data_IF_420038098534
#
_entry.id   IF_420038098534
#
_cell.length_a   1.000
_cell.length_b   1.000
_cell.length_c   1.000
_cell.angle_alpha   90.00
_cell.angle_beta   90.00
_cell.angle_gamma   90.00
#
_symmetry.space_group_name_H-M   'P 1'
#
loop_
_entity.id
_entity.type
_entity.pdbx_description
1 polymer ?
#
# COMPACT_ATOMS: atom_id res chain seq x y z
N UNK A 1 -13.33 -4.21 -4.72
CA UNK A 1 -14.25 -3.65 -4.52
C UNK A 1 -14.09 -2.10 -5.13
N UNK A 2 -13.20 -1.17 -5.72
CA UNK A 2 -13.08 -0.36 -6.70
C UNK A 2 -13.16 -0.75 -8.16
N UNK A 3 -12.58 -1.76 -8.18
CA UNK A 3 -13.72 -3.04 -9.56
C UNK A 3 -14.55 -2.88 -9.98
N UNK A 4 -15.41 -2.88 -8.70
CA UNK A 4 -17.07 -3.25 -8.53
C UNK A 4 -17.57 -1.80 -8.71
N UNK A 5 -16.90 -0.52 -8.86
CA UNK A 5 -17.15 0.80 -8.92
C UNK A 5 -17.57 1.72 -7.51
N UNK A 6 -16.89 0.83 -6.56
CA UNK A 6 -17.29 0.91 -5.43
C UNK A 6 -16.17 2.43 -5.02
N UNK A 7 -16.73 3.84 -4.36
CA UNK A 7 -15.87 4.29 -4.01
C UNK A 7 -14.65 3.98 -2.99
N UNK A 8 -13.20 4.43 -3.02
CA UNK A 8 -12.21 3.86 -2.39
C UNK A 8 -11.55 4.53 -1.85
N UNK A 9 -10.76 4.74 -0.60
CA UNK A 9 -9.20 5.33 -0.58
C UNK A 9 -8.59 4.73 -0.26
N UNK A 10 -7.07 4.64 -0.19
CA UNK A 10 -6.21 3.79 -0.22
C UNK A 10 -5.36 5.33 1.02
N UNK A 11 -5.35 4.50 2.38
CA UNK A 11 -4.34 5.02 3.25
C UNK A 11 -3.64 4.19 3.61
N UNK A 12 -1.38 4.94 3.46
CA UNK A 12 -0.45 4.03 3.24
C UNK A 12 0.16 5.02 2.91
N UNK A 13 2.03 4.36 3.18
CA UNK A 13 3.19 4.86 3.04
C UNK A 13 4.03 3.83 2.59
N UNK A 14 4.76 4.33 1.29
CA UNK A 14 5.34 3.96 0.26
C UNK A 14 6.89 4.80 0.46
N UNK A 15 7.88 4.65 -0.33
CA UNK A 15 8.91 5.14 -0.35
C UNK A 15 9.49 5.20 -1.63
N UNK A 16 10.45 6.81 -1.72
CA UNK A 16 10.54 7.14 -3.48
C UNK A 16 11.59 5.81 -4.10
N UNK A 17 11.56 4.86 -3.51
CA UNK A 17 12.03 3.36 -3.99
C UNK A 17 11.82 3.00 -5.25
N UNK A 18 12.53 1.85 -6.33
CA UNK A 18 11.58 1.66 -7.80
C UNK A 18 10.02 1.08 -7.30
N UNK A 19 10.66 0.47 -6.31
CA UNK A 19 9.06 -0.72 -5.43
C UNK A 19 7.92 0.78 -5.25
N UNK A 20 8.24 1.39 -4.61
CA UNK A 20 7.09 2.55 -4.25
C UNK A 20 6.42 3.29 -5.38
N UNK A 21 7.71 3.92 -6.32
CA UNK A 21 7.39 4.90 -7.89
C UNK A 21 6.16 3.74 -8.82
N UNK A 22 6.98 2.48 -8.59
CA UNK A 22 5.53 1.26 -9.39
C UNK A 22 4.54 1.40 -8.56
N UNK A 23 4.54 1.37 -7.51
CA UNK A 23 3.27 1.30 -6.66
C UNK A 23 2.68 2.13 -6.71
N UNK A 24 2.65 3.36 -6.80
CA UNK A 24 2.43 4.55 -6.91
C UNK A 24 1.65 4.56 -8.02
N UNK A 25 2.60 4.72 -9.38
CA UNK A 25 2.26 4.30 -10.91
C UNK A 25 0.94 3.60 -11.03
N UNK A 26 0.89 2.22 -10.58
CA UNK A 26 -0.08 1.36 -10.53
C UNK A 26 -1.42 2.12 -9.97
N UNK A 27 -1.02 2.28 -8.63
CA UNK A 27 -2.67 3.08 -8.27
C UNK A 27 -3.22 4.18 -8.65
N UNK A 28 -2.39 4.74 -9.29
CA UNK A 28 -3.01 6.18 -10.22
C UNK A 28 -3.77 5.54 -11.42
N UNK A 29 -3.51 4.26 -12.00
CA UNK A 29 -4.44 3.55 -12.74
C UNK A 29 -6.25 2.71 -12.14
N UNK A 30 -5.92 3.21 -10.95
CA UNK A 30 -7.23 2.97 -10.25
C UNK A 30 -8.34 4.42 -9.61
N UNK A 31 -9.43 3.57 -9.59
CA UNK A 31 -10.19 4.55 -9.00
C UNK A 31 -10.41 5.06 -7.60
N UNK A 32 -8.95 4.58 -7.30
CA UNK A 32 -8.78 4.46 -5.67
C UNK A 32 -8.76 6.34 -5.98
N UNK A 33 -9.17 6.96 -4.42
CA UNK A 33 -8.36 8.51 -3.74
C UNK A 33 -7.34 7.75 -3.13
N UNK A 34 -5.99 8.50 -3.71
CA UNK A 34 -4.36 8.57 -3.23
C UNK A 34 -4.93 9.62 -2.39
N UNK A 35 -5.42 10.36 -1.50
CA UNK A 35 -5.26 11.72 -0.42
C UNK A 35 -4.52 11.28 0.68
N UNK A 36 -4.48 9.90 0.82
CA UNK A 36 -4.03 9.19 2.15
C UNK A 36 -2.62 8.68 1.65
N UNK A 37 -2.34 8.23 0.32
CA UNK A 37 -1.11 7.77 -0.03
C UNK A 37 0.70 8.38 0.67
N UNK A 38 1.42 8.45 1.43
CA UNK A 38 2.12 9.19 1.81
C UNK A 38 3.34 8.30 1.34
N UNK A 39 4.81 9.24 1.26
CA UNK A 39 6.02 8.56 0.53
C UNK A 39 7.04 8.77 2.06
N UNK A 40 7.52 7.94 2.30
CA UNK A 40 8.51 8.10 3.66
C UNK A 40 9.89 8.37 3.21
N UNK A 41 10.56 9.15 3.54
CA UNK A 41 12.06 9.32 3.18
C UNK A 41 12.90 8.52 4.07
N UNK A 42 12.89 8.11 5.07
CA UNK A 42 13.21 7.14 5.81
C UNK A 42 13.17 5.69 6.43
N UNK A 43 12.46 5.00 5.17
CA UNK A 43 12.33 4.22 4.95
C UNK A 43 12.25 3.43 3.12
N UNK A 44 12.34 1.98 3.18
CA UNK A 44 12.14 1.41 1.87
C UNK A 44 10.75 1.08 1.69
N UNK A 45 9.95 0.89 0.60
CA UNK A 45 8.55 0.36 0.50
C UNK A 45 8.85 -1.18 0.77
N UNK A 46 7.00 -1.49 1.41
CA UNK A 46 7.11 -2.72 2.09
C UNK A 46 7.01 -3.56 1.14
N UNK A 47 7.53 -4.76 1.40
CA UNK A 47 7.60 -6.46 0.57
C UNK A 47 7.12 -7.44 1.24
N UNK A 48 6.08 -8.50 0.15
CA UNK A 48 6.19 -9.65 0.55
C UNK A 48 7.26 -10.87 -0.36
N UNK A 49 8.22 -11.50 0.21
CA UNK A 49 8.00 -12.59 -0.55
C UNK A 49 7.07 -13.81 -0.40
N UNK A 50 6.74 -13.97 -1.45
CA UNK A 50 5.59 -15.50 -1.66
C UNK A 50 6.33 -16.56 -2.46
N UNK A 51 5.80 -17.36 -1.82
CA UNK A 51 6.63 -18.92 -2.36
C UNK A 51 5.81 -20.06 -2.44
N UNK A 52 5.37 -20.74 -3.70
CA UNK A 52 4.66 -21.46 -3.78
C UNK A 52 5.26 -22.90 -3.11
N UNK A 53 4.52 -23.72 -2.48
CA UNK A 53 5.10 -25.54 -2.56
C UNK A 53 4.33 -25.76 -4.05
N UNK A 54 5.16 -27.23 -4.27
CA UNK A 54 4.33 -27.82 -5.33
C UNK A 54 2.73 -28.63 -5.29
N UNK A 55 1.91 -28.36 -3.95
CA UNK A 55 0.82 -28.38 -3.58
C UNK A 55 -0.25 -27.47 -3.64
N UNK A 56 0.83 -26.18 -4.14
CA UNK A 56 -0.14 -24.97 -4.49
C UNK A 56 -0.02 -24.13 -3.05
N UNK A 57 0.39 -24.45 -1.73
CA UNK A 57 0.72 -23.75 -0.58
C UNK A 57 1.41 -22.76 -0.69
N UNK A 58 0.78 -20.99 -0.06
CA UNK A 58 1.40 -20.24 -0.09
C UNK A 58 2.37 -19.76 1.12
N UNK A 59 3.84 -19.75 1.38
CA UNK A 59 4.48 -19.20 2.13
C UNK A 59 4.62 -17.64 1.85
N UNK A 60 4.42 -16.62 2.88
CA UNK A 60 4.79 -15.59 2.90
C UNK A 60 5.45 -14.83 3.79
N UNK A 61 6.80 -14.17 3.45
CA UNK A 61 7.74 -13.62 4.28
C UNK A 61 7.30 -11.99 4.57
N UNK A 62 7.06 -11.57 5.27
CA UNK A 62 7.27 -9.77 5.17
C UNK A 62 7.86 -8.90 5.56
N UNK A 63 8.15 -7.83 5.08
CA UNK A 63 8.68 -6.70 5.39
C UNK A 63 8.09 -5.78 5.83
N UNK A 64 7.47 -5.40 6.47
CA UNK A 64 6.64 -3.93 6.71
C UNK A 64 7.04 -2.28 6.29
N UNK A 65 7.98 -2.36 6.58
CA UNK A 65 8.99 -1.10 6.27
C UNK A 65 8.55 0.56 6.44
N UNK A 66 8.33 0.74 5.15
CA UNK A 66 7.23 2.36 4.98
C UNK A 66 6.32 2.23 5.64
N UNK A 67 5.36 0.64 5.06
CA UNK A 67 4.17 0.85 6.04
C UNK A 67 3.94 0.98 7.27
N UNK A 68 4.58 0.54 7.75
CA UNK A 68 5.05 0.73 9.60
C UNK A 68 5.03 1.99 10.28
N UNK A 69 5.29 3.18 9.33
CA UNK A 69 5.35 4.51 9.31
C UNK A 69 3.76 5.13 9.66
N UNK A 70 2.65 4.85 9.50
CA UNK A 70 1.21 4.82 9.77
C UNK A 70 1.05 5.34 11.27
N UNK A 71 0.68 6.63 11.36
CA UNK A 71 0.26 6.71 12.42
C UNK A 71 -1.30 7.03 12.86
N UNK A 72 -2.32 7.68 13.96
CA UNK A 72 -3.05 7.92 13.90
C UNK A 72 -3.43 9.20 13.22
N UNK A 73 -2.68 10.10 13.28
CA UNK A 73 -3.36 11.36 12.34
C UNK A 73 -3.56 10.91 11.09
N UNK A 74 -2.82 10.37 10.41
CA UNK A 74 -2.82 9.61 8.77
C UNK A 74 -4.21 9.80 9.19
N UNK A 75 -4.40 8.48 9.92
CA UNK A 75 -6.26 7.77 9.83
C UNK A 75 -7.12 9.06 10.15
N UNK A 76 -6.96 9.76 11.33
CA UNK A 76 -7.51 10.97 10.99
C UNK A 76 -8.28 12.21 10.74
N UNK A 77 -6.67 11.79 9.32
CA UNK A 77 -6.92 12.98 8.29
C UNK A 77 -7.95 12.73 7.07
N UNK A 78 -8.02 11.20 7.19
CA UNK A 78 -8.11 10.58 5.90
C UNK A 78 -9.71 10.75 6.13
N UNK A 79 -10.27 11.38 5.12
CA UNK A 79 -11.51 11.20 4.81
C UNK A 79 -12.19 9.91 4.09
N UNK A 80 -11.56 8.80 4.50
CA UNK A 80 -11.55 7.74 4.08
C UNK A 80 -12.27 6.37 4.85
N UNK A 81 -12.84 7.10 5.69
CA UNK A 81 -13.94 6.42 6.60
C UNK A 81 -14.95 6.73 7.22
N UNK A 82 -15.77 6.21 5.71
CA UNK A 82 -17.19 6.40 5.93
C UNK A 82 -17.94 5.10 6.51
#
# INVERSE_FOLDING_TARGET
MSRLGLAIGLASWISNDTLGIFTRQHFEKTSFDLSGLHVNPNAMTGIASITLSESGEDTIIVAGRSNMAIKLEDIKKSNLLF
#
